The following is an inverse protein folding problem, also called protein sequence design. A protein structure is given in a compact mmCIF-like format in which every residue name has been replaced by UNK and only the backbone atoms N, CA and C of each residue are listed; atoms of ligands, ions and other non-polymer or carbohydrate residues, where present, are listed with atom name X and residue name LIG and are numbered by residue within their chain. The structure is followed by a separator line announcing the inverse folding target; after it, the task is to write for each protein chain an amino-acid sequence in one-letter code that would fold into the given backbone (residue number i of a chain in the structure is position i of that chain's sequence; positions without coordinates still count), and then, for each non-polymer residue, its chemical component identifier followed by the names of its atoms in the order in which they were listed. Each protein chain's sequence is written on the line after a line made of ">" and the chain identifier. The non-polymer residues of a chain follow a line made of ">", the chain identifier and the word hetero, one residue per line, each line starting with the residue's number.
data_IF_862883160897
#
_entry.id   IF_862883160897
#
_cell.length_a   1.000
_cell.length_b   1.000
_cell.length_c   1.000
_cell.angle_alpha   90.00
_cell.angle_beta   90.00
_cell.angle_gamma   90.00
#
_symmetry.space_group_name_H-M   'P 1'
#
loop_
_entity.id
_entity.type
_entity.pdbx_description
1 polymer ?
#
# COMPACT_ATOMS: atom_id res chain seq x y z
N UNK A 1 -16.44 -4.24 28.63
CA UNK A 1 -15.31 -3.89 28.01
C UNK A 1 -15.66 -3.83 26.45
N UNK A 2 -16.21 -2.88 25.81
CA UNK A 2 -15.42 -2.47 24.64
C UNK A 2 -14.45 -2.19 23.99
N UNK A 3 -13.65 -2.58 23.70
CA UNK A 3 -12.03 -2.92 23.00
C UNK A 3 -13.03 -2.05 21.65
N UNK A 4 -12.79 -0.93 20.89
CA UNK A 4 -12.97 -0.43 19.57
C UNK A 4 -12.15 -0.44 18.81
N UNK A 5 -11.69 -1.26 17.62
CA UNK A 5 -10.61 -1.78 17.35
C UNK A 5 -11.06 -1.11 16.05
N UNK A 6 -10.00 -1.07 15.03
CA UNK A 6 -10.43 -1.00 14.03
C UNK A 6 -10.93 -2.20 13.07
N UNK A 7 -11.73 -2.24 11.87
CA UNK A 7 -12.56 -3.15 11.99
C UNK A 7 -11.99 -4.24 10.82
N UNK A 8 -10.80 -4.48 10.45
CA UNK A 8 -10.19 -5.14 9.59
C UNK A 8 -8.96 -6.14 9.68
N UNK A 9 -8.49 -6.01 10.77
CA UNK A 9 -7.46 -6.93 11.39
C UNK A 9 -7.73 -8.24 12.27
N UNK A 10 -7.09 -9.42 11.45
CA UNK A 10 -7.54 -10.70 11.73
C UNK A 10 -6.57 -10.70 13.01
N UNK A 11 -7.12 -11.01 14.25
CA UNK A 11 -6.25 -11.15 15.64
C UNK A 11 -6.27 -12.51 16.04
N UNK A 12 -5.37 -13.15 16.67
CA UNK A 12 -5.40 -14.15 16.82
C UNK A 12 -5.29 -14.08 18.54
N UNK A 13 -6.31 -14.18 19.14
CA UNK A 13 -6.21 -14.12 20.86
C UNK A 13 -5.87 -15.51 21.01
N UNK A 14 -4.87 -15.16 21.63
CA UNK A 14 -4.42 -16.44 22.45
C UNK A 14 -5.15 -16.64 23.90
N UNK A 15 -6.18 -16.69 24.73
CA UNK A 15 -6.53 -16.55 25.71
C UNK A 15 -5.46 -17.84 26.97
N UNK A 16 -4.65 -17.31 27.22
CA UNK A 16 -4.02 -18.47 28.53
C UNK A 16 -5.07 -18.25 29.74
N UNK A 17 -5.44 -19.07 30.10
CA UNK A 17 -5.69 -19.85 31.45
C UNK A 17 -5.35 -20.42 32.26
N UNK A 18 -5.57 -19.71 33.61
CA UNK A 18 -5.98 -21.00 34.60
C UNK A 18 -7.27 -21.15 35.08
N UNK A 19 -7.84 -22.26 34.62
CA UNK A 19 -9.13 -22.36 35.08
C UNK A 19 -9.18 -23.43 36.42
N UNK A 20 -10.03 -21.86 37.04
CA UNK A 20 -10.39 -22.12 38.59
C UNK A 20 -11.71 -22.00 38.32
N UNK A 21 -12.40 -22.97 38.76
CA UNK A 21 -13.94 -22.51 39.13
C UNK A 21 -14.77 -22.41 40.47
N UNK A 22 -14.72 -20.84 40.70
CA UNK A 22 -15.16 -20.51 41.74
C UNK A 22 -14.81 -18.94 41.67
N UNK A 23 -16.32 -18.33 41.67
CA UNK A 23 -16.68 -16.68 42.18
C UNK A 23 -15.23 -15.65 42.81
N UNK A 24 -14.65 -15.31 41.63
CA UNK A 24 -13.78 -14.19 41.84
C UNK A 24 -13.79 -13.02 41.09
N UNK A 25 -14.21 -11.53 41.77
CA UNK A 25 -14.60 -10.60 41.14
C UNK A 25 -13.42 -10.21 40.10
N UNK A 26 -13.49 -9.94 39.26
CA UNK A 26 -11.86 -9.31 38.72
C UNK A 26 -10.78 -10.55 38.15
N UNK A 27 -11.42 -10.75 37.17
CA UNK A 27 -9.80 -11.71 37.06
C UNK A 27 -9.10 -10.84 35.66
N UNK A 28 -8.25 -10.68 35.65
CA UNK A 28 -7.44 -9.70 34.75
C UNK A 28 -7.42 -10.72 33.90
N UNK A 29 -7.40 -11.10 32.99
CA UNK A 29 -7.33 -11.69 31.58
C UNK A 29 -5.99 -10.79 30.75
N UNK A 30 -5.00 -11.34 30.66
CA UNK A 30 -3.94 -10.99 29.78
C UNK A 30 -4.35 -12.03 28.51
N UNK A 31 -4.30 -10.49 27.42
CA UNK A 31 -4.75 -11.34 25.97
C UNK A 31 -3.49 -10.70 25.38
N UNK A 32 -2.51 -11.75 24.77
CA UNK A 32 -1.60 -11.50 23.90
C UNK A 32 -2.07 -11.22 22.41
N UNK A 33 -2.32 -10.08 21.62
CA UNK A 33 -2.93 -10.08 20.26
C UNK A 33 -1.28 -9.95 19.68
N UNK A 34 -1.64 -11.00 18.65
CA UNK A 34 -0.65 -11.13 17.28
C UNK A 34 -1.32 -10.51 16.20
N UNK A 35 -0.65 -9.69 15.90
CA UNK A 35 -0.85 -8.92 14.89
C UNK A 35 -0.69 -9.71 13.40
N UNK A 36 -0.89 -10.33 12.02
CA UNK A 36 -0.74 -11.07 11.22
C UNK A 36 0.07 -10.12 10.59
N UNK A 37 1.42 -10.68 9.32
CA UNK A 37 1.67 -9.76 8.89
C UNK A 37 1.12 -10.11 7.17
N UNK A 38 1.34 -8.73 6.63
CA UNK A 38 0.40 -8.55 5.33
C UNK A 38 1.65 -8.33 4.17
N UNK A 39 1.36 -8.15 3.10
CA UNK A 39 2.12 -8.04 2.05
C UNK A 39 1.20 -7.11 1.18
N UNK A 40 1.94 -5.97 1.17
CA UNK A 40 0.95 -4.79 0.23
C UNK A 40 2.44 -4.93 -0.89
N UNK A 41 1.18 -4.22 -2.01
CA UNK A 41 2.78 -3.48 -2.75
C UNK A 41 1.67 -1.86 -3.11
N UNK A 42 2.71 -0.89 -3.27
CA UNK A 42 2.42 0.13 -3.55
C UNK A 42 3.47 0.79 -4.32
N UNK A 43 2.62 1.44 -5.15
CA UNK A 43 3.08 2.57 -6.28
C UNK A 43 3.14 3.61 -6.02
N UNK A 44 4.58 4.21 -6.07
CA UNK A 44 5.39 5.44 -5.70
C UNK A 44 5.86 6.21 -6.87
N UNK A 45 5.04 7.64 -6.88
CA UNK A 45 5.15 8.47 -7.98
C UNK A 45 5.68 9.86 -7.74
N UNK A 46 6.59 10.94 -8.27
CA UNK A 46 6.97 12.24 -7.91
C UNK A 46 7.31 13.23 -9.55
N UNK A 47 6.79 13.84 -9.41
CA UNK A 47 7.11 15.27 -10.56
C UNK A 47 7.21 16.62 -10.40
N UNK A 48 7.72 16.59 -8.94
CA UNK A 48 8.56 18.04 -8.57
C UNK A 48 9.65 17.96 -7.97
N UNK A 49 10.51 19.20 -8.15
CA UNK A 49 11.98 19.22 -7.50
C UNK A 49 13.06 17.94 -7.41
N UNK A 50 13.70 17.55 -6.30
CA UNK A 50 14.16 16.01 -6.56
C UNK A 50 13.35 14.72 -6.43
N UNK A 51 12.65 14.41 -7.65
CA UNK A 51 12.25 13.51 -7.72
C UNK A 51 12.76 11.69 -7.01
N UNK A 52 13.86 11.53 -7.54
CA UNK A 52 14.41 10.39 -7.24
C UNK A 52 14.52 10.41 -5.04
N UNK A 53 14.66 11.66 -4.27
CA UNK A 53 15.05 12.03 -3.48
C UNK A 53 13.51 11.87 -2.38
N UNK A 54 13.18 12.17 -3.14
CA UNK A 54 11.39 11.82 -2.48
C UNK A 54 10.45 10.36 -2.62
N UNK A 55 11.02 9.59 -3.80
CA UNK A 55 11.03 8.18 -3.55
C UNK A 55 12.09 7.41 -2.59
N UNK A 56 13.12 7.86 -2.68
CA UNK A 56 13.52 7.17 -1.14
C UNK A 56 13.56 7.66 -0.03
N UNK A 57 12.65 9.05 0.26
CA UNK A 57 12.02 9.50 1.33
C UNK A 57 11.16 8.29 1.77
N UNK A 58 10.40 8.41 0.32
CA UNK A 58 9.05 7.62 1.02
C UNK A 58 9.75 5.87 1.62
N UNK A 59 10.36 5.47 0.89
CA UNK A 59 11.13 3.90 1.26
C UNK A 59 11.58 4.22 2.82
N UNK A 60 12.57 5.60 3.34
CA UNK A 60 13.33 5.43 4.08
C UNK A 60 11.67 5.46 5.29
N UNK A 61 10.87 6.75 5.17
CA UNK A 61 10.29 6.53 5.96
C UNK A 61 8.93 5.66 6.26
N UNK A 62 8.77 4.25 5.61
CA UNK A 62 8.15 3.72 5.32
C UNK A 62 9.21 2.18 6.53
N UNK A 63 10.75 2.14 6.18
CA UNK A 63 11.08 1.87 7.05
C UNK A 63 11.44 2.26 8.27
N UNK A 64 10.83 3.51 8.43
CA UNK A 64 11.13 3.92 10.42
C UNK A 64 9.81 3.22 11.03
N UNK A 65 9.13 3.05 10.79
CA UNK A 65 7.42 2.46 10.76
C UNK A 65 7.96 1.12 11.87
N UNK A 66 7.68 0.94 13.00
CA UNK A 66 7.87 -0.44 13.81
C UNK A 66 7.26 -1.37 12.84
N UNK A 67 5.72 -1.40 12.33
CA UNK A 67 5.27 -2.54 11.75
C UNK A 67 5.03 -2.55 10.24
N UNK A 68 6.03 -1.50 9.58
CA UNK A 68 6.37 -1.85 8.05
C UNK A 68 7.73 -2.27 7.51
N UNK A 69 7.62 -3.09 6.72
CA UNK A 69 8.97 -3.08 6.10
C UNK A 69 9.16 -3.31 4.67
N UNK A 70 9.94 -2.05 4.15
CA UNK A 70 9.73 -2.29 2.38
C UNK A 70 11.02 -3.89 2.16
N UNK A 71 10.90 -4.45 1.25
CA UNK A 71 11.45 -6.30 0.79
C UNK A 71 11.84 -6.06 -0.18
N UNK A 72 10.53 -5.04 -1.34
CA UNK A 72 11.37 -5.39 -2.70
C UNK A 72 11.22 -3.59 -2.81
N UNK A 73 12.14 -3.26 -4.17
CA UNK A 73 12.41 -1.98 -4.86
C UNK A 73 12.23 -2.82 -6.12
N UNK A 74 11.16 -1.84 -7.16
CA UNK A 74 11.41 -2.05 -8.78
C UNK A 74 12.43 -0.81 -9.30
N UNK A 75 12.76 -1.03 -10.45
CA UNK A 75 13.32 -0.17 -10.66
C UNK A 75 12.67 1.01 -10.90
N UNK A 76 12.87 2.70 -11.14
CA UNK A 76 11.99 3.56 -11.71
C UNK A 76 12.32 4.13 -12.80
N UNK A 77 11.18 4.59 -13.21
CA UNK A 77 10.62 4.47 -14.81
C UNK A 77 10.53 6.33 -15.01
N UNK A 78 10.61 6.74 -15.84
CA UNK A 78 10.04 7.85 -16.36
C UNK A 78 9.25 8.36 -17.41
N UNK A 79 8.14 8.83 -16.98
CA UNK A 79 6.88 8.81 -17.82
C UNK A 79 6.46 9.99 -18.16
N UNK A 80 5.91 9.94 -18.70
CA UNK A 80 4.94 11.65 -19.24
C UNK A 80 3.54 11.70 -18.06
N UNK A 81 3.06 12.93 -18.20
CA UNK A 81 2.16 12.78 -17.42
C UNK A 81 1.17 12.72 -17.36
N UNK A 82 -0.28 11.70 -17.57
CA UNK A 82 -1.32 11.20 -17.39
C UNK A 82 -2.34 12.73 -17.28
N UNK A 83 -3.22 13.16 -18.02
CA UNK A 83 -4.14 13.63 -18.23
C UNK A 83 -4.11 14.94 -19.05
N UNK A 84 -3.35 15.30 -19.88
CA UNK A 84 -3.37 16.78 -20.17
C UNK A 84 -2.96 18.08 -19.42
N UNK A 85 -2.87 18.25 -18.53
CA UNK A 85 -1.98 19.01 -17.54
C UNK A 85 -0.70 18.97 -17.77
N UNK A 86 -0.53 20.10 -18.55
CA UNK A 86 0.37 20.72 -18.74
C UNK A 86 2.04 20.82 -17.63
N UNK A 87 3.07 19.95 -17.00
CA UNK A 87 3.76 19.35 -16.03
C UNK A 87 4.93 18.89 -16.12
N UNK A 88 5.83 18.84 -15.43
CA UNK A 88 7.58 17.84 -15.99
C UNK A 88 6.89 16.83 -15.44
N UNK A 89 7.56 15.41 -16.11
CA UNK A 89 7.58 14.05 -16.01
C UNK A 89 7.42 13.68 -14.73
N UNK A 90 6.90 12.26 -14.92
CA UNK A 90 6.99 11.64 -13.70
C UNK A 90 8.28 10.40 -13.43
N UNK A 91 8.62 10.77 -11.98
CA UNK A 91 9.72 9.46 -11.70
C UNK A 91 8.46 8.43 -11.08
N UNK A 92 8.27 7.33 -11.54
CA UNK A 92 7.04 6.09 -10.73
C UNK A 92 8.11 5.18 -10.86
N UNK A 93 7.77 4.44 -9.90
CA UNK A 93 8.27 2.86 -9.24
C UNK A 93 7.27 2.34 -8.44
N UNK A 94 7.72 0.95 -7.97
CA UNK A 94 6.54 0.33 -7.31
C UNK A 94 7.89 -0.39 -5.54
N UNK A 95 6.75 -0.81 -5.03
CA UNK A 95 7.39 -1.25 -3.62
C UNK A 95 7.00 -2.42 -3.13
N UNK A 96 7.45 -3.53 -2.73
CA UNK A 96 6.49 -4.23 -1.73
C UNK A 96 7.31 -4.24 -0.35
N UNK A 97 6.23 -4.33 0.77
CA UNK A 97 6.01 -4.39 1.93
C UNK A 97 5.44 -5.19 2.69
N UNK A 98 5.81 -5.89 3.45
CA UNK A 98 5.48 -6.59 4.67
C UNK A 98 5.06 -5.66 5.58
N UNK A 99 3.92 -5.21 6.27
CA UNK A 99 3.57 -5.15 7.23
C UNK A 99 2.43 -5.55 8.26
N UNK A 100 2.32 -4.88 9.69
CA UNK A 100 1.50 -5.29 10.45
C UNK A 100 -0.09 -4.49 10.53
N UNK A 101 0.22 -3.45 9.71
CA UNK A 101 -0.99 -2.17 9.73
C UNK A 101 -2.01 -3.02 8.95
N UNK A 102 -3.04 -2.43 9.45
CA UNK A 102 -4.99 -2.91 8.50
C UNK A 102 -4.53 -2.25 7.30
N UNK A 103 -5.17 -1.97 6.26
CA UNK A 103 -5.36 -1.28 4.84
C UNK A 103 -5.34 0.01 5.55
N UNK A 104 -6.59 0.54 6.58
CA UNK A 104 -6.73 1.29 6.65
C UNK A 104 -5.10 2.03 7.65
N UNK A 105 -4.73 1.55 8.81
CA UNK A 105 -3.80 1.54 9.25
C UNK A 105 -2.28 2.51 8.03
N UNK A 106 -2.47 1.48 6.74
CA UNK A 106 -1.34 1.80 6.29
C UNK A 106 -1.60 2.85 5.36
N UNK A 107 -3.13 3.12 4.98
CA UNK A 107 -3.40 4.56 4.00
C UNK A 107 -3.12 6.20 4.84
N UNK A 108 -3.25 5.67 6.51
CA UNK A 108 -2.98 6.45 7.52
C UNK A 108 -1.59 7.03 7.81
N UNK A 109 -0.52 6.00 7.85
CA UNK A 109 0.83 5.80 7.82
C UNK A 109 1.36 6.72 6.32
N UNK A 110 0.90 6.38 4.98
CA UNK A 110 0.94 6.88 3.96
C UNK A 110 0.80 8.00 3.72
N UNK A 111 -0.49 8.54 4.14
CA UNK A 111 -1.26 9.92 4.35
C UNK A 111 -0.20 11.22 4.83
N UNK A 112 0.68 10.44 6.29
CA UNK A 112 1.38 11.24 6.96
C UNK A 112 2.34 11.54 6.23
N UNK A 113 3.00 10.46 5.56
CA UNK A 113 4.49 10.78 4.59
C UNK A 113 4.59 11.84 3.62
N UNK A 114 3.12 11.37 3.10
CA UNK A 114 3.33 12.60 1.92
C UNK A 114 3.49 13.75 2.13
N UNK A 115 2.42 13.92 3.48
CA UNK A 115 2.05 15.09 4.06
C UNK A 115 3.64 15.71 4.62
N UNK A 116 4.55 14.92 4.91
CA UNK A 116 6.08 15.25 5.37
C UNK A 116 6.87 15.79 4.04
N UNK A 117 6.61 14.93 3.23
CA UNK A 117 7.32 15.21 1.47
C UNK A 117 6.32 16.13 1.08
N UNK A 118 5.46 17.36 1.77
CA UNK A 118 4.96 18.78 1.87
C UNK A 118 4.26 18.49 0.43
N UNK A 119 3.35 17.39 0.36
CA UNK A 119 2.22 17.13 -0.75
C UNK A 119 1.26 18.02 -0.14
N UNK A 120 1.02 19.23 -1.20
CA UNK A 120 0.09 20.13 -1.14
C UNK A 120 -0.96 19.63 -2.20
N UNK A 121 -2.27 19.11 -2.09
CA UNK A 121 -3.75 18.35 -2.88
C UNK A 121 -4.68 20.38 -3.63
N UNK A 122 -3.84 21.37 -4.55
CA UNK A 122 -4.29 22.13 -5.12
C UNK A 122 -4.77 21.89 -6.35
N UNK A 123 -4.85 21.18 -6.87
CA UNK A 123 -5.05 20.57 -8.56
C UNK A 123 -5.29 19.24 -8.47
N UNK A 124 -6.91 18.85 -8.96
CA UNK A 124 -6.83 17.13 -9.06
C UNK A 124 -5.68 16.92 -10.49
N UNK A 125 -5.22 15.96 -10.23
CA UNK A 125 -4.13 15.55 -11.36
C UNK A 125 -2.83 16.40 -11.45
N UNK A 126 -2.70 17.09 -10.50
CA UNK A 126 -1.57 18.38 -10.81
C UNK A 126 -0.17 17.94 -10.12
N UNK A 127 0.77 18.56 -10.23
CA UNK A 127 2.02 18.38 -9.91
C UNK A 127 1.96 17.81 -8.31
N UNK A 128 3.18 17.11 -7.89
CA UNK A 128 3.22 16.45 -6.97
C UNK A 128 4.56 16.23 -5.90
N UNK A 129 4.95 16.71 -5.29
CA UNK A 129 6.20 16.11 -4.36
C UNK A 129 6.07 14.61 -4.34
N UNK A 130 5.45 13.80 -3.90
CA UNK A 130 5.52 12.63 -3.86
C UNK A 130 3.68 11.83 -3.98
N UNK A 131 3.36 10.62 -4.45
CA UNK A 131 1.68 10.58 -4.59
C UNK A 131 2.22 8.65 -4.27
N UNK A 132 1.68 8.07 -3.05
CA UNK A 132 1.55 6.55 -2.88
C UNK A 132 0.39 6.11 -2.82
N UNK A 133 0.17 5.01 -3.55
CA UNK A 133 -1.57 4.27 -3.30
C UNK A 133 -0.68 2.69 -3.10
N UNK A 134 -1.78 2.28 -2.74
CA UNK A 134 -1.65 0.96 -1.75
C UNK A 134 -2.44 0.14 -3.82
N UNK A 135 -1.57 -0.51 -3.92
CA UNK A 135 -2.04 -1.05 -5.61
C UNK A 135 -2.91 -2.37 -5.24
N UNK A 136 -2.53 -3.93 -4.15
CA UNK A 136 -2.79 -4.28 -3.35
C UNK A 136 -2.05 -4.82 -2.13
N UNK A 137 -3.25 -5.46 -1.41
CA UNK A 137 -3.02 -6.02 -0.45
C UNK A 137 -3.59 -7.44 0.04
N UNK A 138 -2.25 -8.00 0.39
CA UNK A 138 -2.16 -10.00 0.33
C UNK A 138 -3.72 -10.16 -0.83
N UNK A 139 -4.47 -10.80 -0.77
CA UNK A 139 -5.79 -11.45 -1.80
C UNK A 139 -7.05 -10.68 -1.37
N UNK A 140 -6.84 -9.08 -0.80
CA UNK A 140 -8.16 -8.40 -0.34
C UNK A 140 -8.67 -7.76 -1.36
N UNK A 141 -10.10 -8.00 -1.84
CA UNK A 141 -11.11 -7.08 -2.21
C UNK A 141 -11.70 -5.93 -1.41
N UNK A 142 -11.30 -4.60 -1.25
CA UNK A 142 -12.09 -3.70 -0.72
C UNK A 142 -12.63 -2.62 -1.56
N UNK A 143 -13.78 -1.95 -1.31
CA UNK A 143 -14.03 -1.12 -2.04
C UNK A 143 -14.92 -0.47 -1.37
N UNK A 144 -14.34 0.56 -0.07
CA UNK A 144 -15.02 1.71 0.62
C UNK A 144 -14.16 3.05 -0.12
N UNK A 145 -15.15 4.07 0.62
CA UNK A 145 -15.27 5.18 -0.24
C UNK A 145 -13.32 6.13 -0.05
N UNK A 146 -12.91 5.56 0.42
CA UNK A 146 -11.29 6.33 0.86
C UNK A 146 -10.45 5.09 0.40
N UNK A 147 -10.85 3.74 0.17
CA UNK A 147 -9.99 2.78 -0.45
C UNK A 147 -10.10 1.47 -1.42
N UNK A 148 -9.67 1.94 -2.33
CA UNK A 148 -10.04 0.74 -3.13
C UNK A 148 -9.06 -0.12 -3.32
N UNK A 149 -8.84 -1.34 -3.35
CA UNK A 149 -8.33 -2.73 -3.09
C UNK A 149 -8.65 -4.00 -3.93
N UNK A 150 -8.02 -4.21 -5.16
CA UNK A 150 -7.15 -3.55 -5.87
C UNK A 150 -6.97 -2.43 -6.30
N UNK A 151 -6.45 -1.48 -6.16
CA UNK A 151 -6.45 0.15 -7.02
C UNK A 151 -7.24 0.42 -8.29
N UNK A 152 -8.37 1.16 -8.49
CA UNK A 152 -8.86 1.10 -9.36
C UNK A 152 -8.85 0.93 -10.76
N UNK A 153 -7.87 1.65 -10.85
CA UNK A 153 -7.11 2.08 -12.31
C UNK A 153 -5.31 1.40 -12.51
N UNK A 154 -5.07 0.68 -11.73
CA UNK A 154 -3.61 -0.03 -11.54
C UNK A 154 -3.38 -0.74 -13.01
N UNK A 155 -4.76 -1.62 -13.73
CA UNK A 155 -4.94 -2.25 -14.76
C UNK A 155 -5.04 -1.38 -15.75
N UNK A 156 -5.04 -0.40 -16.10
CA UNK A 156 -5.00 0.63 -16.83
C UNK A 156 -3.71 1.32 -17.26
N UNK A 157 -2.88 1.11 -16.61
CA UNK A 157 -1.96 2.26 -16.18
C UNK A 157 -0.63 1.10 -16.42
N UNK A 158 0.18 1.87 -18.02
CA UNK A 158 1.97 1.06 -17.74
C UNK A 158 2.66 1.38 -16.97
N UNK A 159 2.66 2.17 -16.67
CA UNK A 159 3.99 3.41 -15.63
C UNK A 159 3.51 2.38 -14.22
N UNK A 160 2.54 1.97 -13.74
CA UNK A 160 2.04 1.19 -12.43
C UNK A 160 2.51 -0.58 -12.89
N UNK A 161 2.37 -1.14 -13.99
CA UNK A 161 2.48 -2.27 -14.30
C UNK A 161 3.81 -2.86 -14.63
N UNK A 162 4.59 -2.09 -15.22
CA UNK A 162 5.86 -2.39 -15.79
C UNK A 162 6.57 -1.96 -13.97
N UNK A 163 6.32 -1.39 -13.55
CA UNK A 163 7.60 -1.88 -12.13
C UNK A 163 7.42 -2.76 -11.46
N UNK A 164 5.90 -2.79 -11.33
CA UNK A 164 5.03 -3.80 -10.02
C UNK A 164 5.26 -5.54 -11.11
N UNK A 165 5.65 -5.34 -12.06
CA UNK A 165 5.84 -6.76 -12.62
C UNK A 165 7.60 -7.35 -12.69
N UNK A 166 7.71 -6.65 -12.52
CA UNK A 166 9.73 -6.56 -11.69
C UNK A 166 9.85 -6.53 -10.18
N UNK A 167 9.01 -6.72 -9.44
CA UNK A 167 8.74 -6.70 -8.37
C UNK A 167 7.93 -8.87 -7.98
N UNK A 168 7.07 -8.23 -8.48
CA UNK A 168 5.57 -9.18 -8.69
C UNK A 168 5.25 -9.71 -9.67
N UNK A 169 6.03 -10.35 -10.50
CA UNK A 169 5.37 -10.25 -12.10
C UNK A 169 4.02 -11.58 -12.08
N UNK A 170 4.36 -12.29 -11.10
CA UNK A 170 3.42 -13.72 -10.90
C UNK A 170 2.49 -13.68 -9.87
N UNK A 171 2.33 -12.55 -9.34
CA UNK A 171 1.11 -12.09 -8.14
C UNK A 171 0.14 -12.14 -8.91
N UNK A 172 -1.18 -12.57 -8.40
CA UNK A 172 -2.25 -12.63 -9.20
C UNK A 172 -3.38 -11.25 -8.86
N UNK A 173 -3.81 -10.73 -9.80
CA UNK A 173 -4.84 -9.44 -9.37
C UNK A 173 -5.97 -10.26 -8.37
N UNK A 174 -6.66 -9.79 -7.62
CA UNK A 174 -7.80 -10.77 -6.75
C UNK A 174 -8.95 -10.84 -7.42
N UNK A 175 -9.73 -9.30 -8.63
CA UNK A 175 -10.62 -9.68 -8.83
C UNK A 175 -10.72 -10.49 -10.42
N UNK A 176 -9.67 -10.48 -11.10
CA UNK A 176 -9.67 -10.56 -12.68
C UNK A 176 -8.39 -12.04 -12.69
N UNK A 177 -8.24 -12.42 -11.84
CA UNK A 177 -7.30 -14.04 -11.70
C UNK A 177 -5.94 -13.81 -12.59
N UNK A 178 -5.73 -13.08 -13.63
CA UNK A 178 -4.51 -12.52 -14.29
C UNK A 178 -2.92 -12.44 -13.42
N UNK A 179 -1.86 -12.82 -13.45
CA UNK A 179 -0.86 -12.29 -13.32
C UNK A 179 -0.77 -10.79 -13.34
N UNK A 180 0.25 -10.16 -12.52
CA UNK A 180 0.61 -8.46 -13.12
C UNK A 180 1.28 -9.11 -14.83
N UNK A 181 2.19 -9.95 -14.48
CA UNK A 181 3.04 -9.66 -16.38
C UNK A 181 2.07 -10.32 -17.32
N UNK A 182 1.00 -11.16 -17.05
CA UNK A 182 -0.16 -11.19 -18.03
C UNK A 182 -0.95 -9.89 -17.81
N UNK A 183 -1.32 -9.47 -17.16
CA UNK A 183 -2.01 -7.52 -17.29
C UNK A 183 -0.96 -6.78 -18.13
N UNK A 184 0.32 -6.88 -18.14
CA UNK A 184 0.89 -6.33 -18.73
C UNK A 184 1.53 -6.61 -20.42
N UNK A 185 1.83 -7.62 -20.63
CA UNK A 185 1.61 -8.82 -21.54
C UNK A 185 0.09 -8.02 -22.59
N UNK A 186 -1.01 -7.84 -22.08
CA UNK A 186 -2.26 -7.43 -22.51
C UNK A 186 -2.31 -5.74 -23.15
N UNK A 187 -2.04 -4.84 -22.52
CA UNK A 187 -1.65 -3.55 -22.41
C UNK A 187 -0.64 -3.60 -23.73
N UNK A 188 0.37 -3.83 -24.10
CA UNK A 188 1.39 -3.83 -24.69
C UNK A 188 0.92 -4.30 -26.35
N UNK A 189 -0.02 -5.16 -26.00
CA UNK A 189 -0.66 -5.76 -27.39
C UNK A 189 -1.89 -5.10 -28.01
N UNK A 190 -2.41 -3.99 -26.98
CA UNK A 190 -3.71 -3.56 -27.21
C UNK A 190 -3.14 -2.01 -27.81
N UNK A 191 -2.04 -2.14 -27.99
CA UNK A 191 -1.44 -0.05 -28.83
C UNK A 191 -0.50 -0.85 -29.60
N UNK A 192 0.22 -2.11 -30.20
CA UNK A 192 0.17 -2.54 -31.72
C UNK A 192 -1.19 -2.25 -32.83
#
# INVERSE_FOLDING_TARGET
>A
ILLSYPTMSEVEVEVEKPWAPVLMPLQTVSVKIRRKRHIAYLGLGSNMGDRESYLDFAIDELNKDEYTKVTKVSDFIETEPYGGVEQDNFLNGCIEVETLHSPDELLHLINAIEKDAGRERLIHWGPRTLDIDILLYDDLVCDEENLHIPHIEMCKREFVLEPLSNIAGYKRHPLNGKTIRELLDEMDRNEE
#
